data_IF_434139589899
#
_entry.id   IF_434139589899
#
_cell.length_a   1.000
_cell.length_b   1.000
_cell.length_c   1.000
_cell.angle_alpha   90.00
_cell.angle_beta   90.00
_cell.angle_gamma   90.00
#
_symmetry.space_group_name_H-M   'P 1'
#
loop_
_entity.id
_entity.type
_entity.pdbx_description
1 polymer ?
#
# COMPACT_ATOMS: atom_id res chain seq x y z
N UNK A 1 -29.16 -22.64 9.41
CA UNK A 1 -28.28 -21.60 8.90
C UNK A 1 -27.38 -22.14 8.39
N UNK A 2 -27.00 -21.26 7.21
CA UNK A 2 -26.16 -21.56 6.40
C UNK A 2 -24.80 -20.36 7.45
N UNK A 3 -23.40 -21.50 7.36
CA UNK A 3 -22.58 -20.39 7.46
C UNK A 3 -21.05 -20.45 6.88
N UNK A 4 -20.77 -19.59 6.51
CA UNK A 4 -19.12 -19.97 5.57
C UNK A 4 -18.10 -19.41 6.54
N UNK A 5 -16.84 -20.30 6.68
CA UNK A 5 -15.60 -20.18 7.16
C UNK A 5 -15.00 -19.83 6.44
N UNK A 6 -14.08 -18.55 7.06
CA UNK A 6 -12.91 -17.53 6.47
C UNK A 6 -11.68 -18.08 6.84
N UNK A 7 -10.83 -18.55 5.98
CA UNK A 7 -9.40 -18.63 6.57
C UNK A 7 -8.01 -17.33 6.01
N UNK A 8 -7.08 -17.01 7.01
CA UNK A 8 -6.30 -16.57 6.54
C UNK A 8 -6.57 -14.69 6.68
N UNK A 9 -7.27 -14.52 7.03
CA UNK A 9 -7.95 -13.25 7.44
C UNK A 9 -7.86 -13.11 8.92
N UNK A 10 -7.68 -11.50 9.50
CA UNK A 10 -7.05 -11.23 10.34
C UNK A 10 -8.94 -10.29 10.62
N UNK A 11 -9.76 -10.89 11.63
CA UNK A 11 -11.24 -10.33 12.11
C UNK A 11 -11.00 -9.02 12.32
N UNK A 12 -9.76 -8.05 12.22
CA UNK A 12 -10.06 -6.98 12.16
C UNK A 12 -9.94 -6.15 10.59
N UNK A 13 -9.20 -6.91 9.99
CA UNK A 13 -9.21 -6.57 8.42
C UNK A 13 -10.58 -7.10 7.74
N UNK A 14 -11.58 -7.94 8.07
CA UNK A 14 -12.43 -8.32 7.55
C UNK A 14 -13.20 -7.27 7.98
N UNK A 15 -13.72 -7.45 9.15
CA UNK A 15 -14.19 -6.12 9.71
C UNK A 15 -14.31 -5.01 8.81
N UNK A 16 -12.79 -4.10 8.88
CA UNK A 16 -12.85 -3.17 7.79
C UNK A 16 -12.93 -3.33 6.49
N UNK A 17 -13.19 -4.61 5.84
CA UNK A 17 -13.79 -4.83 4.53
C UNK A 17 -15.58 -4.84 4.43
N UNK A 18 -15.71 -5.37 5.48
CA UNK A 18 -17.40 -5.54 5.52
C UNK A 18 -17.50 -3.92 5.37
N UNK A 19 -16.73 -3.32 6.36
CA UNK A 19 -17.62 -1.45 6.06
C UNK A 19 -17.53 -0.79 4.76
N UNK A 20 -16.12 -1.24 3.96
CA UNK A 20 -16.45 -0.90 2.88
C UNK A 20 -17.32 -1.13 1.75
N UNK A 21 -17.70 -2.55 2.15
CA UNK A 21 -18.16 -3.14 1.38
C UNK A 21 -19.86 -2.58 1.29
N UNK A 22 -20.56 -2.11 2.71
CA UNK A 22 -21.46 -1.76 3.30
C UNK A 22 -21.35 -0.01 2.91
N UNK A 23 -20.58 0.53 2.60
CA UNK A 23 -20.38 2.15 3.08
C UNK A 23 -19.81 2.65 1.65
N UNK A 24 -18.77 1.97 0.83
CA UNK A 24 -17.96 2.31 -0.13
C UNK A 24 -16.65 3.24 0.22
N UNK A 25 -16.97 3.78 1.70
CA UNK A 25 -15.74 4.63 2.27
C UNK A 25 -14.60 3.95 2.59
N UNK A 26 -13.67 4.26 2.36
CA UNK A 26 -12.29 4.04 3.09
C UNK A 26 -12.81 3.10 4.92
N UNK A 27 -11.93 2.49 4.85
CA UNK A 27 -12.25 1.50 6.30
C UNK A 27 -11.40 1.78 7.33
N UNK A 28 -11.14 3.31 7.41
CA UNK A 28 -10.16 3.43 8.59
C UNK A 28 -10.82 4.81 9.04
N UNK A 29 -10.89 5.07 10.38
CA UNK A 29 -10.95 6.37 11.01
C UNK A 29 -9.45 7.15 11.03
N UNK A 30 -8.79 6.64 11.01
CA UNK A 30 -7.28 7.35 11.27
C UNK A 30 -7.20 7.76 9.98
N UNK A 31 -7.07 9.04 9.95
CA UNK A 31 -6.18 10.19 8.56
C UNK A 31 -5.01 9.33 8.01
N UNK A 32 -4.16 8.56 8.67
CA UNK A 32 -2.32 7.98 8.45
C UNK A 32 -2.68 7.00 9.18
N UNK A 33 -3.42 6.04 8.42
CA UNK A 33 -3.41 4.12 9.10
C UNK A 33 -1.65 3.40 9.06
N UNK A 34 -1.44 2.63 9.48
CA UNK A 34 0.13 2.34 9.04
C UNK A 34 0.44 1.44 8.12
N UNK A 35 1.25 0.99 7.76
CA UNK A 35 1.96 0.98 6.36
C UNK A 35 1.22 -1.02 6.43
N UNK A 36 1.11 -1.48 8.00
CA UNK A 36 0.97 -3.07 7.73
C UNK A 36 -0.48 -3.08 8.21
N UNK A 37 -1.23 -1.86 8.84
CA UNK A 37 -2.91 -2.42 8.07
C UNK A 37 -3.44 -2.05 6.91
N UNK A 38 -2.71 -1.07 6.16
CA UNK A 38 -2.61 -0.88 4.51
C UNK A 38 -2.34 -2.15 3.57
N UNK A 39 -1.45 -2.99 3.83
CA UNK A 39 -0.66 -4.24 3.29
C UNK A 39 -1.94 -5.63 3.84
N UNK A 40 -1.94 -5.47 4.91
CA UNK A 40 -3.28 -6.81 5.28
C UNK A 40 -4.28 -6.20 4.63
N UNK A 41 -5.14 -5.51 4.28
CA UNK A 41 -6.57 -4.66 3.81
C UNK A 41 -6.16 -4.81 1.85
N UNK A 42 -4.85 -4.58 1.71
CA UNK A 42 -4.12 -4.39 0.20
C UNK A 42 -4.54 -5.98 0.03
N UNK A 43 -4.13 -7.05 0.83
CA UNK A 43 -3.83 -8.65 0.11
C UNK A 43 -5.28 -8.82 0.70
N UNK A 44 -6.22 -8.70 1.72
CA UNK A 44 -7.65 -8.96 1.75
C UNK A 44 -8.58 -8.29 0.55
N UNK A 45 -8.34 -7.53 -0.14
CA UNK A 45 -8.52 -6.52 -0.77
C UNK A 45 -8.86 -7.51 -2.32
N UNK A 46 -7.41 -7.75 -2.28
CA UNK A 46 -7.15 -8.47 -4.09
C UNK A 46 -7.61 -9.92 -3.73
N UNK A 47 -7.61 -10.64 -2.62
CA UNK A 47 -8.31 -11.61 -2.60
C UNK A 47 -9.57 -12.16 -2.70
N UNK A 48 -10.14 -11.12 -2.43
CA UNK A 48 -12.02 -10.96 -2.16
C UNK A 48 -12.20 -9.66 -3.57
N UNK A 49 -11.50 -9.60 -4.66
CA UNK A 49 -12.04 -8.61 -5.67
C UNK A 49 -12.76 -7.37 -4.99
N UNK A 50 -11.85 -6.94 -4.88
CA UNK A 50 -12.54 -5.18 -4.37
C UNK A 50 -11.44 -4.38 -4.80
N UNK A 51 -11.61 -4.14 -6.35
CA UNK A 51 -10.35 -3.43 -6.94
C UNK A 51 -10.47 -1.74 -6.81
N UNK A 52 -11.36 -1.47 -5.76
CA UNK A 52 -11.49 0.06 -5.72
C UNK A 52 -11.00 0.28 -4.16
N UNK A 53 -11.12 -0.81 -3.30
CA UNK A 53 -10.49 -0.68 -2.43
C UNK A 53 -9.15 -1.18 -2.07
N UNK A 54 -8.60 -1.79 -3.06
CA UNK A 54 -7.29 -2.09 -3.60
C UNK A 54 -6.28 -0.69 -3.99
N UNK A 55 -6.81 0.00 -4.95
CA UNK A 55 -6.57 1.21 -5.47
C UNK A 55 -6.65 2.00 -4.23
N UNK A 56 -7.36 2.23 -3.26
CA UNK A 56 -7.28 3.31 -1.87
C UNK A 56 -6.12 2.89 -1.37
N UNK A 57 -6.05 1.28 -0.88
CA UNK A 57 -4.60 0.85 -0.24
C UNK A 57 -3.29 1.49 -0.57
N UNK A 58 -3.24 1.16 -1.97
CA UNK A 58 -1.91 1.14 -3.13
C UNK A 58 -1.70 3.15 -2.71
N UNK A 59 -2.80 3.66 -2.98
CA UNK A 59 -2.79 5.41 -3.20
C UNK A 59 -2.14 5.93 -2.01
N UNK A 60 -2.79 5.10 -0.40
CA UNK A 60 -2.01 5.92 0.54
C UNK A 60 -1.40 5.11 0.87
N UNK A 61 -0.02 4.03 0.84
CA UNK A 61 0.87 3.78 0.60
C UNK A 61 1.74 4.66 -0.37
N UNK A 62 1.30 4.74 -0.97
CA UNK A 62 2.36 6.00 -1.90
C UNK A 62 2.33 7.18 -1.20
N UNK A 63 1.35 8.20 -0.65
CA UNK A 63 1.29 8.73 0.26
C UNK A 63 2.05 9.26 1.68
N UNK A 64 2.43 7.91 1.95
CA UNK A 64 3.23 7.90 3.11
C UNK A 64 4.39 7.02 2.45
N UNK A 65 4.92 6.83 1.74
CA UNK A 65 6.11 6.41 1.02
C UNK A 65 7.74 7.07 1.72
N UNK A 66 8.53 6.22 1.84
CA UNK A 66 10.09 7.03 2.31
C UNK A 66 10.94 5.97 1.65
N UNK A 67 12.30 6.67 2.10
CA UNK A 67 13.41 5.98 1.38
C UNK A 67 13.36 3.93 2.31
N UNK A 68 12.66 4.21 3.62
CA UNK A 68 12.47 2.92 4.42
C UNK A 68 11.82 1.95 3.51
N UNK A 69 10.61 2.64 3.31
CA UNK A 69 9.14 2.00 2.74
C UNK A 69 8.97 1.97 1.53
N UNK A 70 9.89 2.48 0.54
CA UNK A 70 9.34 2.35 -0.87
C UNK A 70 9.57 0.92 -1.42
N UNK A 71 10.76 0.04 -0.88
CA UNK A 71 11.35 -1.31 -1.17
C UNK A 71 10.32 -2.22 -1.32
N UNK A 72 9.39 -1.99 0.54
CA UNK A 72 8.04 -2.85 0.67
C UNK A 72 6.95 -2.85 -0.19
N UNK A 73 6.43 -1.38 -0.44
CA UNK A 73 5.98 -0.99 -1.76
C UNK A 73 6.16 -1.52 -2.63
N UNK A 74 7.05 -1.40 -3.39
CA UNK A 74 7.42 -1.64 -4.61
C UNK A 74 7.05 -3.29 -4.75
N UNK A 75 7.33 -4.01 -4.01
CA UNK A 75 7.41 -5.27 -3.66
C UNK A 75 5.72 -5.58 -3.74
N UNK A 76 4.88 -4.84 -3.27
CA UNK A 76 3.61 -5.00 -3.02
C UNK A 76 2.58 -4.63 -4.41
N UNK A 77 3.76 -3.77 -5.13
CA UNK A 77 3.05 -3.11 -6.08
C UNK A 77 3.17 -4.35 -7.48
N UNK A 78 4.22 -4.84 -7.33
CA UNK A 78 4.53 -6.13 -8.17
C UNK A 78 3.56 -7.30 -7.44
N UNK A 79 3.42 -7.46 -6.60
CA UNK A 79 3.04 -9.09 -6.03
C UNK A 79 1.11 -8.73 -6.26
N UNK A 80 0.57 -7.34 -6.13
CA UNK A 80 -0.78 -7.46 -6.35
C UNK A 80 -0.85 -6.74 -7.61
N UNK A 81 0.21 -7.03 -9.04
CA UNK A 81 -0.05 -6.38 -10.53
C UNK A 81 -0.90 -5.19 -10.31
N UNK A 82 0.19 -4.17 -10.09
CA UNK A 82 -0.01 -2.39 -9.58
C UNK A 82 0.83 -1.87 -10.24
N UNK A 83 1.04 -2.04 -11.59
CA UNK A 83 2.58 -1.85 -12.83
C UNK A 83 2.71 0.03 -12.24
N UNK A 84 1.36 0.71 -12.28
CA UNK A 84 1.99 2.08 -12.41
C UNK A 84 2.49 2.16 -10.61
N UNK A 85 2.14 1.88 -9.73
CA UNK A 85 2.72 2.11 -8.40
C UNK A 85 4.24 1.71 -8.65
N UNK A 86 4.46 0.52 -8.91
CA UNK A 86 5.92 0.10 -9.14
C UNK A 86 6.79 0.67 -10.23
N UNK A 87 6.52 1.68 -11.13
CA UNK A 87 7.10 2.57 -12.14
C UNK A 87 7.05 3.70 -11.12
N UNK A 88 6.25 4.24 -10.68
CA UNK A 88 6.55 5.72 -9.33
C UNK A 88 8.00 5.12 -7.99
N UNK A 89 7.36 4.03 -7.48
CA UNK A 89 8.73 3.63 -6.78
C UNK A 89 9.78 3.23 -7.39
N UNK A 90 10.26 2.88 -8.78
CA UNK A 90 11.55 3.23 -9.21
C UNK A 90 11.85 4.31 -9.31
N UNK A 91 10.93 5.34 -10.10
CA UNK A 91 11.29 6.95 -10.03
C UNK A 91 11.85 7.58 -8.88
N UNK A 92 10.98 7.26 -7.73
CA UNK A 92 11.38 7.80 -6.41
C UNK A 92 12.56 7.34 -6.21
N UNK A 93 13.31 6.33 -6.19
CA UNK A 93 14.78 5.64 -5.54
C UNK A 93 15.14 6.44 -6.97
N UNK A 94 15.36 6.01 -7.56
CA UNK A 94 16.30 6.91 -8.76
C UNK A 94 16.59 8.32 -8.43
N UNK A 95 15.56 9.17 -8.26
CA UNK A 95 15.44 10.57 -8.02
C UNK A 95 16.22 11.07 -6.49
N UNK A 96 16.17 10.16 -5.59
CA UNK A 96 16.36 10.26 -4.15
C UNK A 96 18.05 9.41 -4.19
N UNK A 97 18.63 8.77 -5.41
CA UNK A 97 20.31 8.23 -4.99
C UNK A 97 20.78 9.73 -6.44
N UNK A 98 20.07 10.70 -7.42
CA UNK A 98 20.62 11.71 -7.92
C UNK A 98 21.05 12.84 -6.81
N UNK A 99 20.09 12.79 -5.73
CA UNK A 99 19.92 13.81 -4.59
C UNK A 99 21.42 13.67 -3.70
N UNK A 100 21.76 13.03 -3.79
CA UNK A 100 22.85 12.21 -2.73
C UNK A 100 24.62 12.56 -3.66
N UNK A 101 24.39 12.89 -4.70
CA UNK A 101 25.78 13.23 -5.15
C UNK A 101 26.18 14.55 -5.55
N UNK A 102 25.69 14.99 -4.65
CA UNK A 102 26.75 16.74 -4.60
C UNK A 102 26.54 16.88 -2.86
N UNK A 103 27.16 17.41 -2.54
CA UNK A 103 28.66 18.05 -2.95
C UNK A 103 29.74 17.46 -2.83
N UNK A 104 31.20 17.19 -3.31
CA UNK A 104 31.67 18.74 -3.29
C UNK A 104 32.83 18.81 -4.87
N UNK A 105 32.52 20.11 -5.30
CA UNK A 105 33.80 20.75 -5.89
C UNK A 105 35.07 21.06 -6.01
N UNK A 106 36.02 20.43 -5.77
CA UNK A 106 37.35 21.55 -5.73
C UNK A 106 37.44 22.23 -4.72
N UNK A 107 38.23 22.56 -3.95
CA UNK A 107 39.84 23.59 -4.38
C UNK A 107 40.62 23.31 -3.73
N UNK A 108 41.77 23.18 -4.68
CA UNK A 108 43.18 22.86 -4.39
C UNK A 108 43.89 24.00 -3.93
#
# INVERSE_FOLDING_TARGET
>A
MSSITLHDIMPSTFKRMLRFIYTDEFPTTEDNPSNEVLFDLLAAADRYALDRLKLMCVQKLWDNVSMDTVIDIQACAEMYNCPELKDKCIDFIARKKESKKQPESSSG
#
